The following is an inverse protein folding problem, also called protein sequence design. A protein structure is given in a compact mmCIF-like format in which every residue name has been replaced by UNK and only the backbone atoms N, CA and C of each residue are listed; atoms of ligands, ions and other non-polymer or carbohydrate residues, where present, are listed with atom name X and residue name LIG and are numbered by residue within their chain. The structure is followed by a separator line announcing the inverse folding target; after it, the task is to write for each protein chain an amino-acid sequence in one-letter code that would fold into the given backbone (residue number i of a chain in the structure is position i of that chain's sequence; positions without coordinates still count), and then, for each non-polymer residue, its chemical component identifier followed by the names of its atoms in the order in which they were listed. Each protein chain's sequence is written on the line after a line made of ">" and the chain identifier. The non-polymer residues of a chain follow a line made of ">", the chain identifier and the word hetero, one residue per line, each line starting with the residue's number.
data_IF_780419166650
#
_entry.id   IF_780419166650
#
_cell.length_a   1.000
_cell.length_b   1.000
_cell.length_c   1.000
_cell.angle_alpha   90.00
_cell.angle_beta   90.00
_cell.angle_gamma   90.00
#
_symmetry.space_group_name_H-M   'P 1'
#
loop_
_entity.id
_entity.type
_entity.pdbx_description
1 polymer ?
#
# COMPACT_ATOMS: atom_id res chain seq x y z
N UNK A 1 -8.09 15.48 -10.84
CA UNK A 1 -8.60 14.56 -9.44
C UNK A 1 -9.91 14.71 -8.93
N UNK A 2 -9.82 16.48 -8.53
CA UNK A 2 -10.69 16.60 -7.06
C UNK A 2 -11.91 16.89 -8.26
N UNK A 3 -11.56 17.21 -9.30
CA UNK A 3 -12.95 17.98 -10.42
C UNK A 3 -13.86 16.84 -10.57
N UNK A 4 -13.19 15.31 -10.15
CA UNK A 4 -14.25 14.24 -10.45
C UNK A 4 -14.98 13.61 -9.38
N UNK A 5 -14.36 14.25 -7.70
CA UNK A 5 -15.23 13.97 -7.12
C UNK A 5 -16.79 14.60 -6.68
N UNK A 6 -16.49 15.36 -7.73
CA UNK A 6 -17.57 16.90 -7.51
C UNK A 6 -18.89 16.35 -8.69
N UNK A 7 -18.68 15.58 -9.83
CA UNK A 7 -19.13 16.08 -11.05
C UNK A 7 -20.94 15.36 -10.31
N UNK A 8 -21.78 16.28 -11.20
CA UNK A 8 -23.59 15.97 -11.06
C UNK A 8 -24.26 14.66 -10.76
N UNK A 9 -23.97 14.06 -9.98
CA UNK A 9 -25.23 13.16 -9.33
C UNK A 9 -24.98 12.93 -7.82
N UNK A 10 -23.84 13.36 -7.06
CA UNK A 10 -23.81 13.77 -6.01
C UNK A 10 -24.89 14.63 -4.79
N UNK A 11 -25.03 13.97 -3.73
CA UNK A 11 -25.72 13.97 -2.13
C UNK A 11 -25.29 15.91 -2.50
N UNK A 12 -23.87 16.23 -2.57
CA UNK A 12 -23.18 17.31 -2.41
C UNK A 12 -24.09 18.92 -2.78
N UNK A 13 -24.90 18.72 -4.12
CA UNK A 13 -24.77 19.60 -3.89
C UNK A 13 -26.26 20.16 -3.41
N UNK A 14 -26.72 18.99 -2.37
CA UNK A 14 -27.71 19.57 -1.65
C UNK A 14 -27.36 20.22 -0.22
N UNK A 15 -26.05 20.25 0.24
CA UNK A 15 -25.28 20.97 1.24
C UNK A 15 -25.89 22.47 0.69
N UNK A 16 -25.30 23.04 2.33
CA UNK A 16 -25.21 24.74 2.42
C UNK A 16 -23.59 25.40 1.78
N UNK A 17 -23.55 26.19 1.72
CA UNK A 17 -22.45 27.17 1.71
C UNK A 17 -21.40 26.81 2.73
N UNK A 18 -21.53 26.78 3.94
CA UNK A 18 -20.75 26.18 5.02
C UNK A 18 -20.47 25.25 5.18
N UNK A 19 -21.27 24.05 5.11
CA UNK A 19 -21.37 22.98 4.94
C UNK A 19 -20.19 22.01 3.91
N UNK A 20 -20.28 22.51 2.38
CA UNK A 20 -19.32 22.58 1.31
C UNK A 20 -18.41 22.89 2.02
N UNK A 21 -18.16 23.95 2.55
CA UNK A 21 -16.60 24.49 2.98
C UNK A 21 -15.77 23.89 4.33
N UNK A 22 -16.50 23.41 5.10
CA UNK A 22 -15.91 21.95 5.97
C UNK A 22 -15.82 20.67 5.39
N UNK A 23 -16.70 20.26 4.74
CA UNK A 23 -16.06 19.06 3.33
C UNK A 23 -14.71 18.83 3.33
N UNK A 24 -14.89 20.33 2.49
CA UNK A 24 -13.87 20.77 1.59
C UNK A 24 -12.22 20.82 2.68
N UNK A 25 -12.19 21.58 3.66
CA UNK A 25 -11.27 21.49 4.44
C UNK A 25 -11.05 20.14 5.40
N UNK A 26 -12.11 19.54 5.60
CA UNK A 26 -11.74 18.48 6.24
C UNK A 26 -11.08 17.42 5.00
N UNK A 27 -11.86 17.35 3.82
CA UNK A 27 -11.02 16.72 2.63
C UNK A 27 -9.61 16.73 2.48
N UNK A 28 -9.32 18.53 2.55
CA UNK A 28 -7.76 18.48 2.47
C UNK A 28 -7.14 18.49 3.15
N UNK A 29 -7.63 18.20 4.72
CA UNK A 29 -6.78 17.87 6.26
C UNK A 29 -6.42 16.50 6.24
N UNK A 30 -7.43 15.67 5.26
CA UNK A 30 -7.32 14.19 5.32
C UNK A 30 -6.27 13.73 4.35
N UNK A 31 -6.28 14.86 2.88
CA UNK A 31 -5.52 14.41 1.73
C UNK A 31 -3.93 14.89 2.13
N UNK A 32 -3.53 15.77 3.03
CA UNK A 32 -2.58 16.27 3.12
C UNK A 32 -1.31 15.29 4.15
N UNK A 33 -1.75 14.27 4.92
CA UNK A 33 -0.53 13.75 4.47
C UNK A 33 -0.55 12.40 4.37
N UNK A 34 -1.30 12.01 3.36
CA UNK A 34 -1.30 11.13 2.13
C UNK A 34 -0.24 11.60 0.83
N UNK A 35 -0.10 13.28 0.43
CA UNK A 35 0.87 13.76 0.01
C UNK A 35 2.03 13.04 0.09
N UNK A 36 2.56 13.37 1.66
CA UNK A 36 4.01 12.94 1.99
C UNK A 36 4.04 11.16 2.74
N UNK A 37 2.83 10.55 1.70
CA UNK A 37 2.84 9.09 1.53
C UNK A 37 3.61 8.59 -0.01
N UNK A 38 3.31 9.91 -0.60
CA UNK A 38 4.33 9.25 -2.23
C UNK A 38 5.77 10.14 -1.95
N UNK A 39 6.59 9.41 -2.06
CA UNK A 39 7.74 9.51 -1.84
C UNK A 39 8.31 9.55 -3.51
N UNK A 40 9.12 10.53 -4.19
CA UNK A 40 10.02 10.67 -5.38
C UNK A 40 10.70 8.98 -4.97
N UNK A 41 10.34 8.20 -6.02
CA UNK A 41 11.73 6.77 -5.83
C UNK A 41 12.56 7.03 -6.63
N UNK A 42 14.19 7.13 -6.07
CA UNK A 42 15.41 7.22 -6.41
C UNK A 42 15.85 5.71 -6.85
N UNK A 43 15.56 4.67 -6.34
CA UNK A 43 16.05 3.30 -6.61
C UNK A 43 14.91 2.69 -7.02
N UNK A 44 15.07 1.62 -7.62
CA UNK A 44 13.86 0.57 -8.32
C UNK A 44 13.86 -0.06 -7.20
N UNK A 45 14.68 -0.30 -5.97
CA UNK A 45 14.35 -1.29 -4.71
C UNK A 45 13.29 -0.50 -4.34
N UNK A 46 12.97 0.90 -4.26
CA UNK A 46 12.51 1.82 -3.50
C UNK A 46 11.02 2.07 -4.39
N UNK A 47 10.42 1.20 -5.23
CA UNK A 47 9.05 1.49 -6.06
C UNK A 47 8.58 0.68 -4.86
N UNK A 48 7.69 1.09 -4.27
CA UNK A 48 6.17 0.76 -3.37
C UNK A 48 5.51 1.00 -4.00
N UNK A 49 4.23 -0.29 -4.49
CA UNK A 49 3.03 -0.07 -4.63
C UNK A 49 2.19 0.27 -3.56
N UNK A 50 1.82 0.82 -3.09
CA UNK A 50 0.75 1.82 -1.92
C UNK A 50 -0.79 1.22 -2.10
N UNK A 51 -1.17 0.50 -2.04
CA UNK A 51 -2.65 0.45 -1.86
C UNK A 51 -3.68 0.78 -0.51
N UNK A 52 -4.56 1.93 -0.96
CA UNK A 52 -5.05 2.60 0.08
C UNK A 52 -6.40 2.45 0.42
N UNK A 53 -7.50 1.76 1.40
CA UNK A 53 -8.41 1.46 2.05
C UNK A 53 -9.23 1.94 2.54
N UNK A 54 -9.84 3.18 2.58
CA UNK A 54 -10.39 3.59 3.58
C UNK A 54 -12.16 3.31 4.20
N UNK A 55 -12.30 2.84 5.44
CA UNK A 55 -13.51 2.71 5.55
C UNK A 55 -13.80 2.20 6.91
N UNK A 56 -15.12 2.12 7.78
CA UNK A 56 -15.68 2.06 8.71
C UNK A 56 -14.89 0.68 9.29
N UNK A 57 -14.58 0.43 10.80
CA UNK A 57 -14.04 -0.35 11.39
C UNK A 57 -14.83 -1.51 11.27
N UNK A 58 -16.09 -1.59 10.86
CA UNK A 58 -16.90 -2.58 11.03
C UNK A 58 -16.93 -3.72 9.65
N UNK A 59 -16.80 -2.53 9.04
CA UNK A 59 -16.30 -3.17 7.43
C UNK A 59 -16.29 -4.94 7.82
N UNK A 60 -16.90 -5.93 6.40
CA UNK A 60 -17.09 -6.90 6.54
C UNK A 60 -15.50 -7.17 5.97
N UNK A 61 -14.65 -7.09 5.16
CA UNK A 61 -13.69 -7.02 4.48
C UNK A 61 -12.47 -6.92 5.56
N UNK A 62 -12.53 -6.28 6.62
CA UNK A 62 -11.57 -6.18 7.98
C UNK A 62 -12.05 -7.39 9.12
N UNK A 63 -10.63 -8.24 8.60
CA UNK A 63 -10.81 -9.17 9.69
C UNK A 63 -9.98 -9.12 11.06
N UNK A 64 -11.11 -9.15 11.79
CA UNK A 64 -9.86 -9.42 13.64
C UNK A 64 -10.02 -10.63 14.28
N UNK A 65 -8.48 -10.79 14.44
CA UNK A 65 -7.96 -11.95 15.34
C UNK A 65 -7.67 -10.88 16.49
N UNK A 66 -8.71 -11.40 17.49
CA UNK A 66 -8.27 -11.02 18.88
C UNK A 66 -7.27 -11.58 20.07
N UNK A 67 -7.01 -12.69 19.56
CA UNK A 67 -5.85 -14.07 20.13
C UNK A 67 -4.60 -13.49 19.55
N UNK A 68 -4.49 -13.35 18.43
CA UNK A 68 -3.14 -12.69 17.77
C UNK A 68 -2.90 -11.53 17.88
N UNK A 69 -4.20 -10.64 18.49
CA UNK A 69 -4.05 -9.02 18.49
C UNK A 69 -3.89 -8.64 16.63
N UNK A 70 -4.29 -9.11 15.24
CA UNK A 70 -4.46 -8.54 14.61
C UNK A 70 -5.67 -8.17 13.61
N UNK A 71 -5.05 -7.26 12.78
CA UNK A 71 -6.58 -6.73 11.84
C UNK A 71 -5.87 -6.47 10.41
N UNK A 72 -6.39 -7.71 9.47
CA UNK A 72 -5.70 -7.37 8.08
C UNK A 72 -6.89 -7.28 7.56
N UNK A 73 -6.81 -7.33 5.77
CA UNK A 73 -7.67 -7.21 4.86
C UNK A 73 -7.24 -8.73 3.98
N UNK A 74 -7.99 -9.12 3.73
CA UNK A 74 -7.96 -10.25 2.15
C UNK A 74 -7.69 -9.74 1.02
N UNK A 75 -7.01 -10.08 0.15
CA UNK A 75 -6.91 -9.20 -1.11
C UNK A 75 -7.85 -10.71 -2.17
N UNK A 76 -8.65 -10.11 -2.92
CA UNK A 76 -9.36 -11.30 -3.54
C UNK A 76 -8.56 -11.78 -4.44
N UNK A 77 -7.57 -11.35 -5.35
CA UNK A 77 -6.83 -11.49 -6.09
C UNK A 77 -4.95 -12.19 -5.59
N UNK A 78 -4.68 -13.37 -6.06
CA UNK A 78 -3.56 -13.91 -5.31
C UNK A 78 -2.57 -12.58 -5.89
N UNK A 79 -1.45 -12.58 -5.29
CA UNK A 79 0.03 -10.90 -5.07
C UNK A 79 0.93 -12.31 -6.01
N UNK A 80 0.93 -13.39 -5.67
CA UNK A 80 1.86 -14.50 -6.09
C UNK A 80 2.33 -14.36 -7.29
N UNK A 81 1.91 -14.81 -8.10
CA UNK A 81 1.75 -15.00 -9.77
C UNK A 81 1.88 -13.41 -10.22
N UNK A 82 1.62 -11.99 -9.72
CA UNK A 82 1.98 -10.68 -9.89
C UNK A 82 3.34 -10.02 -9.75
N UNK A 83 4.23 -11.13 -8.56
CA UNK A 83 5.45 -10.45 -8.25
C UNK A 83 6.51 -10.89 -9.23
N UNK A 84 6.95 -9.78 -9.70
CA UNK A 84 8.20 -10.02 -10.43
C UNK A 84 9.69 -10.20 -9.97
N UNK A 85 9.49 -9.19 -9.00
CA UNK A 85 11.10 -9.66 -8.26
C UNK A 85 10.79 -9.03 -6.59
N UNK A 86 11.34 -9.66 -5.76
CA UNK A 86 11.96 -8.96 -4.58
C UNK A 86 13.15 -8.50 -3.95
N UNK A 87 13.41 -7.72 -3.29
CA UNK A 87 14.61 -7.02 -2.86
C UNK A 87 14.63 -7.27 -1.27
N UNK A 88 15.54 -8.16 -0.86
CA UNK A 88 15.58 -8.49 0.75
C UNK A 88 16.79 -7.78 1.13
N UNK A 89 16.65 -6.90 2.21
CA UNK A 89 17.90 -6.32 2.89
C UNK A 89 18.67 -7.08 2.82
N UNK A 90 20.03 -6.76 3.26
CA UNK A 90 21.25 -7.16 3.39
C UNK A 90 21.09 -8.37 4.93
N UNK A 91 20.32 -7.37 6.01
CA UNK A 91 19.77 -8.21 7.12
C UNK A 91 18.98 -9.35 7.24
N UNK A 92 18.21 -9.25 6.14
CA UNK A 92 16.96 -10.31 6.08
C UNK A 92 18.01 -11.35 5.01
N UNK A 93 19.09 -10.98 4.52
CA UNK A 93 19.87 -12.49 3.46
C UNK A 93 19.73 -14.23 4.41
N UNK A 94 19.71 -14.01 5.68
CA UNK A 94 19.52 -15.41 5.92
C UNK A 94 18.26 -16.07 5.50
N UNK A 95 17.16 -15.04 5.25
CA UNK A 95 15.75 -15.57 5.06
C UNK A 95 15.81 -15.96 3.43
N UNK A 96 16.72 -15.78 2.63
CA UNK A 96 16.83 -15.87 1.01
C UNK A 96 16.03 -17.18 0.62
N UNK A 97 16.46 -18.35 1.20
CA UNK A 97 16.09 -19.50 0.76
C UNK A 97 14.84 -19.98 0.71
N UNK A 98 14.23 -19.47 2.16
CA UNK A 98 12.86 -19.46 2.11
C UNK A 98 11.68 -18.80 1.30
N UNK A 99 12.24 -17.68 0.65
CA UNK A 99 11.33 -16.84 -0.73
C UNK A 99 11.79 -17.70 -1.87
N UNK A 100 12.85 -18.11 -1.86
CA UNK A 100 13.13 -18.63 -3.27
C UNK A 100 12.58 -19.88 -3.41
N UNK A 101 12.61 -20.72 -2.73
CA UNK A 101 11.13 -21.78 -2.15
C UNK A 101 9.72 -21.39 -2.18
N UNK A 102 9.72 -19.83 -2.21
CA UNK A 102 8.21 -19.97 -2.42
C UNK A 102 7.89 -19.09 -4.08
N UNK A 103 9.04 -18.09 -4.29
CA UNK A 103 9.04 -17.27 -5.65
C UNK A 103 9.23 -18.04 -7.06
N UNK A 104 10.63 -18.98 -6.49
CA UNK A 104 11.43 -19.32 -7.85
C UNK A 104 11.11 -20.88 -8.37
N UNK A 105 9.50 -20.79 -8.59
CA UNK A 105 8.84 -22.14 -9.42
C UNK A 105 9.64 -22.83 -10.59
N UNK A 106 10.72 -22.33 -11.18
CA UNK A 106 11.38 -22.58 -12.24
C UNK A 106 12.95 -22.78 -11.96
N UNK A 107 13.83 -23.18 -12.63
CA UNK A 107 14.88 -23.36 -12.20
C UNK A 107 16.14 -22.34 -12.72
N UNK A 108 14.77 -20.66 -13.25
CA UNK A 108 15.59 -19.55 -14.06
C UNK A 108 15.02 -18.42 -13.71
N UNK A 109 14.24 -18.57 -12.62
CA UNK A 109 13.16 -17.58 -12.51
C UNK A 109 13.90 -17.14 -10.66
N UNK A 110 15.50 -16.31 -11.16
CA UNK A 110 15.73 -15.23 -9.92
C UNK A 110 14.99 -14.39 -9.96
N UNK A 111 13.64 -14.29 -8.37
CA UNK A 111 12.83 -13.54 -8.23
C UNK A 111 13.40 -12.77 -7.26
N UNK A 112 14.40 -13.19 -6.69
CA UNK A 112 14.67 -12.94 -4.97
C UNK A 112 16.28 -12.26 -5.34
N UNK A 113 16.23 -11.18 -5.12
CA UNK A 113 17.88 -10.12 -4.89
C UNK A 113 17.90 -10.00 -3.50
N UNK A 114 19.45 -9.53 -3.41
CA UNK A 114 19.59 -8.71 -2.27
C UNK A 114 20.03 -7.61 -2.79
N UNK A 115 19.02 -6.56 -2.11
CA UNK A 115 19.23 -5.00 -2.14
C UNK A 115 20.48 -4.48 -2.35
N UNK A 116 20.64 -3.73 -3.25
CA UNK A 116 21.85 -3.14 -3.41
C UNK A 116 21.66 -1.53 -2.75
N UNK A 117 20.70 -0.93 -2.44
CA UNK A 117 20.99 0.32 -1.70
C UNK A 117 21.68 0.57 -0.72
N UNK A 118 22.27 1.35 -0.89
CA UNK A 118 23.44 1.89 0.26
C UNK A 118 22.58 2.04 1.47
N UNK A 119 21.42 2.61 1.53
CA UNK A 119 20.71 2.91 2.76
C UNK A 119 20.22 1.85 3.84
N UNK A 120 20.57 0.68 3.01
CA UNK A 120 19.80 -0.80 3.92
C UNK A 120 21.18 -1.43 4.14
N UNK A 121 22.47 -0.93 3.88
CA UNK A 121 23.61 -1.36 4.56
C UNK A 121 23.74 -0.69 6.00
N UNK A 122 23.18 -1.51 7.16
CA UNK A 122 24.16 -0.84 7.89
C UNK A 122 25.22 -1.42 8.06
N UNK A 123 26.32 -0.86 8.36
CA UNK A 123 27.58 -1.43 8.57
C UNK A 123 27.35 -0.92 10.03
#
# INVERSE_FOLDING_TARGET
>A
MLKLIFTEDNSYKKYNKEEKQQILETVQFILLPLQYLVKHIAFQEEQECRIMYITQFRDEKIHSNREEQKMYVEYEESVLPHIDKIWLSPGAAKDQDFFRILLDKEDNDNKVRISQNPFRNKE
#
